data_IF_930416955613
#
_entry.id   IF_930416955613
#
_cell.length_a   1.000
_cell.length_b   1.000
_cell.length_c   1.000
_cell.angle_alpha   90.00
_cell.angle_beta   90.00
_cell.angle_gamma   90.00
#
_symmetry.space_group_name_H-M   'P 1'
#
loop_
_entity.id
_entity.type
_entity.pdbx_description
1 polymer ?
#
# COMPACT_ATOMS: atom_id res chain seq x y z
N UNK A 1 -33.85 -33.17 36.91
CA UNK A 1 -32.87 -32.11 36.83
C UNK A 1 -32.86 -31.73 35.73
N UNK A 2 -32.69 -30.36 35.89
CA UNK A 2 -32.42 -29.52 34.13
C UNK A 2 -30.82 -29.48 34.37
N UNK A 3 -30.38 -29.91 33.06
CA UNK A 3 -28.91 -29.79 32.84
C UNK A 3 -28.35 -28.91 33.30
N UNK A 4 -27.65 -28.64 34.22
CA UNK A 4 -27.07 -27.01 34.51
C UNK A 4 -26.15 -26.96 33.66
N UNK A 5 -25.48 -27.29 32.43
CA UNK A 5 -24.77 -27.29 31.32
C UNK A 5 -25.88 -26.21 30.46
N UNK A 6 -27.29 -26.66 30.32
CA UNK A 6 -28.50 -26.54 29.31
C UNK A 6 -28.31 -24.81 30.06
N UNK A 7 -28.62 -25.04 30.93
CA UNK A 7 -29.35 -23.72 31.93
C UNK A 7 -28.20 -22.30 31.29
N UNK A 8 -26.72 -22.86 31.47
CA UNK A 8 -25.43 -22.16 31.20
C UNK A 8 -25.63 -21.18 29.83
N UNK A 9 -26.01 -22.58 28.76
CA UNK A 9 -25.83 -22.13 27.83
C UNK A 9 -26.85 -21.26 27.74
N UNK A 10 -27.89 -21.50 28.10
CA UNK A 10 -29.38 -20.76 27.71
C UNK A 10 -29.12 -18.97 28.26
N UNK A 11 -28.46 -18.94 29.79
CA UNK A 11 -28.05 -17.24 30.22
C UNK A 11 -27.09 -16.94 29.73
N UNK A 12 -25.90 -17.78 29.27
CA UNK A 12 -25.02 -17.13 28.25
C UNK A 12 -25.57 -16.66 26.93
N UNK A 13 -26.68 -17.19 25.90
CA UNK A 13 -27.07 -17.49 24.66
C UNK A 13 -28.08 -15.67 24.83
N UNK A 14 -29.05 -15.58 26.08
CA UNK A 14 -29.94 -14.32 26.70
C UNK A 14 -28.42 -13.58 26.65
N UNK A 15 -27.60 -13.52 27.07
CA UNK A 15 -26.57 -12.67 27.72
C UNK A 15 -25.90 -11.69 26.49
N UNK A 16 -25.31 -12.67 25.39
CA UNK A 16 -25.30 -12.58 24.17
C UNK A 16 -26.46 -11.57 23.23
N UNK A 17 -27.41 -12.23 23.36
CA UNK A 17 -28.65 -11.50 22.69
C UNK A 17 -29.22 -9.99 23.01
N UNK A 18 -29.31 -9.85 24.28
CA UNK A 18 -29.27 -8.70 25.09
C UNK A 18 -27.62 -7.74 25.13
N UNK A 19 -26.59 -8.09 24.63
CA UNK A 19 -25.97 -7.01 24.24
C UNK A 19 -26.49 -6.36 22.81
N UNK A 20 -26.28 -5.19 22.58
CA UNK A 20 -25.94 -4.72 21.48
C UNK A 20 -25.16 -5.11 20.59
N UNK A 21 -25.99 -5.79 19.22
CA UNK A 21 -24.90 -6.07 18.11
C UNK A 21 -23.73 -5.29 17.84
N UNK A 22 -22.10 -5.67 18.00
CA UNK A 22 -21.52 -5.32 17.69
C UNK A 22 -21.34 -4.50 16.57
N UNK A 23 -21.64 -3.20 16.14
CA UNK A 23 -21.46 -2.54 15.17
C UNK A 23 -20.67 -3.96 14.25
N UNK A 24 -21.61 -4.01 12.89
CA UNK A 24 -20.28 -4.59 11.70
C UNK A 24 -19.74 -3.37 11.37
N UNK A 25 -18.27 -3.27 11.56
CA UNK A 25 -17.11 -2.86 11.21
C UNK A 25 -17.29 -2.42 9.58
N UNK A 26 -18.05 -1.28 9.33
CA UNK A 26 -18.16 -0.37 8.55
C UNK A 26 -17.51 0.79 7.80
N UNK A 27 -15.89 0.93 9.06
CA UNK A 27 -15.69 2.17 9.31
C UNK A 27 -14.83 2.42 7.66
N UNK A 28 -14.73 1.18 7.00
CA UNK A 28 -13.59 1.43 6.07
C UNK A 28 -14.74 0.46 4.26
N UNK A 29 -15.99 1.03 4.23
CA UNK A 29 -16.54 0.73 2.80
C UNK A 29 -15.41 1.64 1.81
N UNK A 30 -14.91 1.24 1.21
CA UNK A 30 -13.69 2.39 0.92
C UNK A 30 -14.87 2.70 -0.66
N UNK A 31 -15.16 3.90 -1.19
CA UNK A 31 -16.00 4.26 -1.99
C UNK A 31 -15.23 4.53 -3.05
N UNK A 32 -14.40 4.49 -3.08
CA UNK A 32 -13.17 4.43 -3.97
C UNK A 32 -12.39 3.13 -4.19
N UNK A 33 -12.29 2.86 -5.77
CA UNK A 33 -11.37 0.97 -5.85
C UNK A 33 -9.68 1.38 -5.80
N UNK A 34 -9.83 2.66 -6.12
CA UNK A 34 -8.03 3.59 -6.22
C UNK A 34 -7.53 4.27 -5.39
N UNK A 35 -8.30 4.63 -4.25
CA UNK A 35 -7.95 5.45 -3.77
C UNK A 35 -6.40 5.69 -2.62
N UNK A 36 -6.12 4.00 -2.85
CA UNK A 36 -4.08 4.36 -2.56
C UNK A 36 -3.84 4.94 -2.93
N UNK A 37 -3.75 5.59 -4.81
CA UNK A 37 -2.73 6.15 -5.26
C UNK A 37 -2.80 7.23 -4.73
N UNK A 38 -3.80 8.33 -3.85
CA UNK A 38 -3.35 9.59 -3.20
C UNK A 38 -2.45 9.07 -2.16
N UNK A 39 -2.10 7.98 -1.80
CA UNK A 39 -1.12 8.08 -0.50
C UNK A 39 0.00 8.19 -0.82
N UNK A 40 1.33 8.78 -0.61
CA UNK A 40 2.47 9.35 -0.67
C UNK A 40 3.67 8.06 -0.50
N UNK A 41 2.90 7.34 1.14
CA UNK A 41 3.41 6.13 1.09
C UNK A 41 3.67 4.91 -0.53
N UNK A 42 2.80 4.95 -1.03
CA UNK A 42 2.38 3.74 -2.08
C UNK A 42 3.18 4.88 -3.24
N UNK A 43 3.27 5.78 -3.51
CA UNK A 43 3.60 6.89 -4.24
C UNK A 43 5.09 6.22 -4.33
N UNK A 44 5.64 6.16 -3.12
CA UNK A 44 7.58 6.50 -2.99
C UNK A 44 7.04 5.12 -2.89
N UNK A 45 6.85 3.77 -2.64
CA UNK A 45 6.86 2.90 -3.00
C UNK A 45 6.86 1.72 -3.98
N UNK A 46 5.93 2.63 -5.25
CA UNK A 46 6.20 2.96 -6.54
C UNK A 46 7.72 2.86 -6.99
N UNK A 47 8.21 4.02 -6.85
CA UNK A 47 9.12 4.61 -7.16
C UNK A 47 10.10 3.43 -6.88
N UNK A 48 10.45 3.42 -5.67
CA UNK A 48 11.35 2.45 -5.22
C UNK A 48 11.28 1.03 -5.76
N UNK A 49 10.12 0.35 -6.13
CA UNK A 49 9.74 -0.57 -7.48
C UNK A 49 10.72 -0.28 -8.72
N UNK A 50 10.41 0.77 -9.02
CA UNK A 50 11.02 0.87 -10.32
C UNK A 50 12.66 1.06 -10.14
N UNK A 51 13.20 1.72 -9.38
CA UNK A 51 14.77 1.56 -9.16
C UNK A 51 15.27 0.26 -8.71
N UNK A 52 14.56 -0.65 -8.30
CA UNK A 52 14.85 -2.20 -7.81
C UNK A 52 14.79 -2.83 -8.86
N UNK A 53 13.70 -2.77 -10.15
CA UNK A 53 13.66 -3.10 -11.27
C UNK A 53 14.65 -2.51 -12.52
N UNK A 54 15.13 -1.48 -12.41
CA UNK A 54 16.08 -0.72 -13.24
C UNK A 54 17.48 -1.52 -12.51
N UNK A 55 17.83 -1.24 -11.29
CA UNK A 55 18.93 -2.08 -10.51
C UNK A 55 19.03 -3.57 -10.83
N UNK A 56 18.28 -4.41 -10.57
CA UNK A 56 18.23 -6.23 -10.82
C UNK A 56 18.36 -6.28 -12.11
N UNK A 57 18.20 -5.34 -13.12
CA UNK A 57 17.88 -5.93 -14.95
C UNK A 57 19.67 -5.49 -14.78
N UNK A 58 20.58 -5.11 -14.26
CA UNK A 58 22.14 -4.86 -14.59
C UNK A 58 22.75 -6.17 -13.72
N UNK A 59 22.39 -6.88 -12.94
CA UNK A 59 22.52 -7.97 -11.98
C UNK A 59 23.04 -9.20 -12.97
N UNK A 60 24.28 -10.05 -13.15
CA UNK A 60 24.81 -10.80 -13.57
C UNK A 60 23.85 -12.25 -13.17
N UNK A 61 23.81 -12.97 -14.58
CA UNK A 61 22.74 -14.03 -14.00
C UNK A 61 23.18 -15.20 -13.09
N UNK A 62 23.70 -15.17 -12.30
CA UNK A 62 24.23 -15.58 -11.04
C UNK A 62 23.63 -15.49 -9.86
N UNK A 63 23.31 -13.89 -10.38
CA UNK A 63 22.41 -13.28 -8.74
C UNK A 63 20.76 -13.54 -9.11
N UNK A 64 20.37 -14.49 -10.03
CA UNK A 64 18.57 -14.45 -10.52
C UNK A 64 18.06 -14.52 -9.18
N UNK A 65 18.58 -15.40 -8.40
CA UNK A 65 17.83 -15.54 -6.67
C UNK A 65 18.17 -13.48 -6.24
N UNK A 66 19.28 -12.65 -6.22
CA UNK A 66 18.90 -11.83 -4.96
C UNK A 66 17.87 -10.69 -5.86
N UNK A 67 17.67 -10.97 -7.41
CA UNK A 67 16.66 -10.54 -8.48
C UNK A 67 15.78 -10.70 -8.17
N UNK A 68 15.37 -11.69 -8.20
CA UNK A 68 13.74 -12.21 -7.74
C UNK A 68 13.41 -11.57 -6.39
N UNK A 69 14.33 -11.95 -5.10
CA UNK A 69 14.19 -11.42 -3.95
C UNK A 69 13.71 -10.20 -3.99
N UNK A 70 14.56 -9.21 -4.31
CA UNK A 70 14.16 -7.93 -4.37
C UNK A 70 13.22 -7.06 -5.13
N UNK A 71 13.18 -7.97 -6.18
CA UNK A 71 11.66 -7.72 -7.12
C UNK A 71 10.53 -7.64 -6.78
N UNK A 72 10.68 -9.30 -5.82
CA UNK A 72 9.42 -9.46 -4.87
C UNK A 72 8.98 -8.62 -3.68
N UNK A 73 9.93 -8.48 -3.08
CA UNK A 73 9.93 -7.99 -1.74
C UNK A 73 9.13 -6.28 -1.81
N UNK A 74 9.98 -5.70 -3.00
CA UNK A 74 9.19 -4.03 -3.74
C UNK A 74 8.25 -4.44 -3.76
N UNK A 75 7.81 -5.02 -5.05
CA UNK A 75 6.48 -5.60 -5.27
C UNK A 75 5.30 -5.68 -4.63
N UNK A 76 5.99 -6.36 -3.30
CA UNK A 76 5.01 -6.98 -1.96
C UNK A 76 4.56 -5.27 -1.17
N UNK A 77 5.17 -4.78 -0.99
CA UNK A 77 5.19 -3.27 -0.31
C UNK A 77 4.13 -2.99 -1.03
N UNK A 78 3.94 -2.23 -2.28
CA UNK A 78 3.15 -1.95 -2.91
C UNK A 78 1.54 -2.69 -2.76
N UNK A 79 1.76 -3.83 -3.62
CA UNK A 79 0.67 -5.27 -3.63
C UNK A 79 -0.30 -4.75 -2.00
N UNK A 80 0.93 -4.56 -0.98
CA UNK A 80 0.26 -4.96 0.34
C UNK A 80 -0.68 -3.81 0.59
N UNK A 81 -0.02 -2.46 0.01
CA UNK A 81 -0.44 -0.99 0.38
C UNK A 81 -2.45 -1.21 -0.47
N UNK A 82 -1.91 -1.82 -1.62
CA UNK A 82 -3.53 -1.85 -2.47
C UNK A 82 -4.55 -3.04 -1.76
N UNK A 83 -4.28 -3.94 -1.48
CA UNK A 83 -4.61 -5.29 -1.03
C UNK A 83 -5.23 -4.73 0.19
N UNK A 84 -4.67 -3.94 1.13
CA UNK A 84 -4.60 -3.26 2.42
C UNK A 84 -6.10 -2.12 2.48
N UNK A 85 -6.06 -1.73 1.69
CA UNK A 85 -6.55 -0.31 1.06
C UNK A 85 -7.79 -1.02 0.50
N UNK A 86 -8.34 -1.99 -0.27
CA UNK A 86 -9.55 -2.41 -0.23
C UNK A 86 -10.43 -3.39 0.68
N UNK A 87 -9.72 -3.66 1.95
CA UNK A 87 -10.14 -3.84 3.09
C UNK A 87 -11.61 -3.48 3.97
N UNK A 88 -12.20 -4.06 4.24
CA UNK A 88 -13.26 -3.62 4.93
C UNK A 88 -13.35 -2.98 6.05
N UNK A 89 -12.47 -3.42 6.66
CA UNK A 89 -12.20 -2.58 8.30
C UNK A 89 -10.24 -2.29 8.69
N UNK A 90 -10.76 -0.85 8.80
CA UNK A 90 -9.56 -0.17 9.33
C UNK A 90 -8.23 -1.26 10.18
N UNK A 91 -8.78 -1.87 10.83
CA UNK A 91 -8.37 -3.31 11.55
C UNK A 91 -7.30 -4.12 10.53
N UNK A 92 -7.91 -4.69 9.61
CA UNK A 92 -7.23 -5.23 8.33
C UNK A 92 -6.39 -4.33 7.56
N UNK A 93 -7.00 -3.38 7.13
CA UNK A 93 -5.85 -2.44 6.74
C UNK A 93 -4.74 -2.11 7.32
N UNK A 94 -4.43 -2.39 8.99
CA UNK A 94 -3.36 -1.85 9.77
C UNK A 94 -2.30 -3.33 9.28
N UNK A 95 -3.16 -4.16 9.36
CA UNK A 95 -2.39 -6.28 9.22
C UNK A 95 -1.47 -5.68 7.91
N UNK A 96 -2.40 -5.33 7.00
CA UNK A 96 -1.57 -5.37 5.79
C UNK A 96 -0.33 -4.32 5.48
N UNK A 97 -0.54 -3.14 6.25
CA UNK A 97 0.52 -1.94 6.13
C UNK A 97 1.68 -2.54 6.96
N UNK A 98 1.38 -3.35 7.90
CA UNK A 98 2.55 -4.21 8.61
C UNK A 98 3.33 -5.13 7.45
N UNK A 99 2.43 -5.83 7.05
CA UNK A 99 2.99 -6.77 6.14
C UNK A 99 4.01 -5.91 4.54
N UNK A 100 3.34 -4.73 4.54
CA UNK A 100 4.00 -3.87 3.99
C UNK A 100 5.28 -3.23 4.30
N UNK A 101 5.51 -3.01 5.68
CA UNK A 101 6.21 -2.49 6.31
C UNK A 101 7.52 -3.45 6.45
N UNK A 102 7.18 -4.58 6.84
CA UNK A 102 7.77 -5.88 6.71
C UNK A 102 8.60 -6.42 5.34
N UNK A 103 8.06 -6.25 3.99
CA UNK A 103 8.38 -6.32 3.16
C UNK A 103 9.30 -5.13 2.64
N UNK A 104 9.04 -3.82 2.92
CA UNK A 104 10.06 -2.91 2.89
C UNK A 104 11.44 -3.23 3.83
N UNK A 105 11.19 -3.61 4.62
CA UNK A 105 12.69 -4.04 5.48
C UNK A 105 13.36 -5.15 4.87
N UNK A 106 13.11 -5.95 4.11
CA UNK A 106 13.62 -7.15 3.21
C UNK A 106 14.24 -6.43 2.32
N UNK A 107 13.49 -5.52 1.49
CA UNK A 107 13.45 -4.85 0.43
C UNK A 107 15.65 -4.29 0.83
N UNK A 108 15.29 -3.37 1.82
CA UNK A 108 16.51 -2.66 2.68
C UNK A 108 17.41 -3.48 2.96
N UNK A 109 17.68 -5.18 3.57
CA UNK A 109 18.27 -5.90 3.20
C UNK A 109 18.37 -6.19 2.51
N UNK A 110 17.93 -6.47 1.01
CA UNK A 110 18.70 -6.68 -0.32
C UNK A 110 19.62 -5.37 -0.74
N UNK A 111 19.57 -4.28 -0.54
CA UNK A 111 20.02 -3.28 -1.12
C UNK A 111 21.36 -3.32 -0.14
N UNK A 112 21.30 -3.60 1.38
CA UNK A 112 22.44 -3.43 2.00
C UNK A 112 23.34 -4.65 1.22
N UNK A 113 23.01 -6.09 0.81
CA UNK A 113 23.66 -6.85 0.55
C UNK A 113 24.10 -6.65 -1.07
N UNK A 114 23.30 -6.05 -2.02
CA UNK A 114 23.78 -5.60 -2.90
C UNK A 114 24.98 -4.90 -3.25
N UNK A 115 24.84 -4.05 -1.52
CA UNK A 115 26.26 -3.04 -1.31
C UNK A 115 27.56 -3.73 -1.25
N UNK A 116 26.89 -4.88 0.48
CA UNK A 116 28.21 -5.73 0.44
C UNK A 116 29.18 -6.64 -0.50
N UNK A 117 27.84 -6.89 -1.90
CA UNK A 117 28.73 -7.81 -2.51
C UNK A 117 29.29 -7.33 -3.83
N UNK A 118 29.28 -5.71 -3.82
CA UNK A 118 29.85 -4.59 -4.39
C UNK A 118 28.68 -4.44 -5.89
N UNK A 119 27.99 -4.81 -6.02
CA UNK A 119 26.61 -4.29 -7.12
C UNK A 119 26.28 -2.98 -7.44
N UNK A 120 25.95 -2.61 -5.67
CA UNK A 120 25.67 -1.55 -6.01
C UNK A 120 26.58 -0.25 -5.23
N UNK A 121 26.66 0.47 -5.94
CA UNK A 121 27.66 1.61 -5.39
C UNK A 121 27.78 2.38 -4.51
N UNK A 122 28.37 2.88 -3.58
CA UNK A 122 28.32 3.84 -2.15
C UNK A 122 29.33 5.39 -3.07
N UNK A 123 28.27 6.41 -2.92
CA UNK A 123 28.39 7.65 -3.26
C UNK A 123 27.52 8.74 -2.16
N UNK A 124 28.94 8.53 -1.04
CA UNK A 124 28.47 9.60 0.24
C UNK A 124 28.29 10.84 -0.20
N UNK A 125 26.81 11.14 0.21
CA UNK A 125 25.87 12.49 -0.03
C UNK A 125 25.31 12.35 -1.20
N UNK A 126 25.22 11.49 -1.91
CA UNK A 126 24.27 11.42 -3.28
C UNK A 126 22.67 10.91 -2.67
N UNK A 127 21.94 11.62 -3.32
CA UNK A 127 20.27 11.49 -3.31
C UNK A 127 19.44 11.93 -4.14
N UNK A 128 17.90 11.46 -3.90
CA UNK A 128 16.83 11.96 -5.28
C UNK A 128 17.37 13.30 -5.58
N UNK A 129 17.69 14.02 -5.62
CA UNK A 129 17.80 15.05 -5.74
C UNK A 129 18.82 15.19 -7.12
N UNK A 130 19.91 14.19 -6.60
CA UNK A 130 21.26 14.26 -7.77
C UNK A 130 20.84 13.42 -8.67
N UNK A 131 19.40 12.69 -8.70
CA UNK A 131 18.83 12.71 -9.76
C UNK A 131 17.88 13.37 -10.76
N UNK A 132 17.75 14.71 -9.92
CA UNK A 132 16.54 15.40 -10.05
C UNK A 132 14.95 14.61 -9.81
N UNK A 133 14.83 13.87 -8.96
CA UNK A 133 13.45 12.97 -8.40
C UNK A 133 13.40 14.11 -7.37
N UNK A 134 12.41 15.56 -7.84
CA UNK A 134 11.16 15.62 -6.59
C UNK A 134 9.92 14.67 -6.03
N UNK A 135 9.59 14.31 -5.28
CA UNK A 135 9.00 13.52 -4.79
C UNK A 135 7.51 13.76 -4.81
N UNK A 136 7.21 15.23 -4.61
CA UNK A 136 6.18 15.73 -4.91
C UNK A 136 5.58 15.67 -6.36
N UNK A 137 6.55 16.07 -7.19
CA UNK A 137 6.30 16.34 -8.63
C UNK A 137 6.07 14.71 -9.28
N UNK A 138 6.83 13.62 -8.90
CA UNK A 138 6.48 12.45 -8.73
C UNK A 138 5.14 12.02 -8.54
N UNK A 139 4.73 12.11 -7.36
CA UNK A 139 3.38 12.01 -6.80
C UNK A 139 2.19 12.50 -7.80
N UNK A 140 2.34 13.87 -8.36
CA UNK A 140 1.65 14.08 -9.22
C UNK A 140 1.82 13.36 -10.40
N UNK A 141 2.51 13.12 -11.15
CA UNK A 141 2.63 12.80 -12.23
C UNK A 141 2.77 10.99 -12.23
N UNK A 142 2.75 10.34 -11.17
CA UNK A 142 2.38 9.32 -11.16
C UNK A 142 0.67 9.24 -11.10
N UNK A 143 0.05 9.89 -9.99
CA UNK A 143 -1.43 9.87 -10.25
C UNK A 143 -1.73 10.28 -11.36
N UNK A 144 -1.64 11.01 -12.43
CA UNK A 144 -2.06 11.30 -13.21
C UNK A 144 -1.88 10.46 -14.68
N UNK A 145 -0.76 9.10 -14.45
CA UNK A 145 -0.30 8.36 -15.46
C UNK A 145 -1.37 7.14 -14.88
N UNK A 146 -1.74 6.73 -13.32
CA UNK A 146 -2.74 5.66 -13.19
C UNK A 146 -4.09 6.08 -13.06
N UNK A 147 -4.08 7.36 -12.88
CA UNK A 147 -5.81 7.99 -13.25
C UNK A 147 -5.65 8.68 -14.85
N UNK A 148 -5.93 7.95 -15.70
CA UNK A 148 -6.08 8.35 -16.65
C UNK A 148 -7.64 8.86 -16.67
N UNK A 149 -7.49 10.20 -16.78
CA UNK A 149 -8.63 10.94 -16.99
C UNK A 149 -9.09 11.22 -18.72
N UNK A 150 -9.81 10.57 -19.22
CA UNK A 150 -9.90 11.28 -20.64
C UNK A 150 -10.20 12.22 -20.99
N UNK A 151 -8.89 12.75 -21.45
CA UNK A 151 -8.87 14.27 -22.12
C UNK A 151 -10.14 13.97 -23.05
N UNK A 152 -10.47 14.96 -22.89
CA UNK A 152 -11.92 15.66 -23.08
C UNK A 152 -12.33 15.25 -24.85
N UNK A 153 -12.74 13.53 -24.83
CA UNK A 153 -13.06 13.50 -26.20
C UNK A 153 -14.64 13.09 -25.60
N UNK A 154 -15.55 13.91 -26.04
CA UNK A 154 -16.64 13.54 -26.72
C UNK A 154 -16.94 12.45 -27.44
N UNK A 155 -16.69 11.51 -26.79
CA UNK A 155 -17.26 10.44 -27.65
C UNK A 155 -17.93 9.27 -27.07
N UNK A 156 -19.11 8.52 -27.49
CA UNK A 156 -19.90 7.72 -26.98
C UNK A 156 -19.05 6.49 -26.88
N UNK A 157 -19.16 6.21 -25.49
CA UNK A 157 -18.74 4.77 -25.03
C UNK A 157 -20.01 3.94 -25.01
N UNK A 158 -20.12 3.84 -26.30
CA UNK A 158 -21.38 2.63 -26.55
C UNK A 158 -20.95 1.69 -27.71
N UNK A 159 -20.19 2.12 -28.51
CA UNK A 159 -19.30 1.01 -28.89
C UNK A 159 -17.90 0.91 -29.36
N UNK A 160 -17.41 0.48 -27.96
CA UNK A 160 -16.00 -0.03 -27.66
C UNK A 160 -16.31 -1.64 -27.99
N UNK A 161 -16.34 -1.89 -29.44
CA UNK A 161 -16.17 -3.36 -29.57
C UNK A 161 -14.70 -3.77 -29.33
N UNK A 162 -14.79 -4.45 -28.98
CA UNK A 162 -13.22 -5.26 -28.26
C UNK A 162 -12.92 -5.98 -29.45
N UNK A 163 -11.80 -4.93 -30.36
CA UNK A 163 -11.10 -5.66 -31.44
C UNK A 163 -10.56 -6.82 -31.22
N UNK A 164 -11.17 -7.81 -31.07
CA UNK A 164 -10.78 -9.37 -31.77
C UNK A 164 -10.06 -9.71 -32.62
N UNK A 165 -8.80 -9.39 -32.77
CA UNK A 165 -7.59 -10.36 -33.93
C UNK A 165 -6.40 -9.26 -34.48
N UNK A 166 -5.90 -8.44 -33.65
CA UNK A 166 -4.47 -7.82 -34.11
C UNK A 166 -3.57 -7.83 -33.01
N UNK A 167 -2.96 -8.58 -33.31
CA UNK A 167 -1.56 -9.11 -32.24
C UNK A 167 -0.93 -7.34 -31.85
N UNK A 168 -1.36 -7.15 -31.00
CA UNK A 168 -0.93 -6.14 -30.25
C UNK A 168 0.31 -6.02 -30.40
N UNK A 169 1.29 -5.42 -30.85
CA UNK A 169 2.91 -5.35 -30.54
C UNK A 169 3.28 -4.95 -29.11
N UNK A 170 3.99 -5.84 -28.63
CA UNK A 170 4.11 -4.96 -27.27
C UNK A 170 4.28 -3.69 -26.76
N UNK A 171 3.70 -3.22 -26.05
CA UNK A 171 3.58 -1.71 -25.36
C UNK A 171 5.12 -1.39 -25.63
N UNK A 172 5.59 -0.79 -25.92
CA UNK A 172 7.32 -0.32 -26.18
C UNK A 172 8.09 -0.15 -25.38
N UNK A 173 7.52 0.58 -24.04
CA UNK A 173 7.29 0.59 -22.45
C UNK A 173 6.34 1.67 -21.96
N UNK A 174 5.72 1.21 -21.27
CA UNK A 174 5.31 2.41 -20.28
C UNK A 174 5.80 3.34 -19.67
N UNK A 175 5.35 4.85 -20.09
CA UNK A 175 6.02 6.72 -19.54
C UNK A 175 5.15 6.87 -18.72
N UNK A 176 5.90 7.51 -17.63
CA UNK A 176 4.97 8.37 -16.59
C UNK A 176 5.09 9.43 -16.77
N UNK A 177 5.51 10.26 -17.99
CA UNK A 177 5.26 11.19 -18.29
C UNK A 177 6.42 12.68 -17.34
N UNK A 178 7.41 11.90 -16.86
CA UNK A 178 8.40 12.14 -15.68
C UNK A 178 9.58 11.89 -15.49
N UNK A 179 10.07 12.87 -16.42
CA UNK A 179 11.26 12.78 -17.38
C UNK A 179 12.58 12.22 -16.49
N UNK A 180 12.80 12.49 -15.12
CA UNK A 180 13.10 12.20 -14.37
C UNK A 180 13.50 10.46 -14.22
N UNK A 181 12.07 9.77 -13.75
CA UNK A 181 12.12 8.53 -14.03
C UNK A 181 12.10 7.76 -15.31
N UNK A 182 11.39 8.34 -16.22
CA UNK A 182 11.42 7.86 -17.72
C UNK A 182 12.62 7.45 -18.29
N UNK A 183 13.35 8.59 -18.13
CA UNK A 183 14.91 8.28 -18.50
C UNK A 183 16.44 7.87 -17.38
N UNK A 184 15.70 7.50 -16.08
CA UNK A 184 16.62 6.84 -15.23
C UNK A 184 17.38 6.10 -15.39
N UNK A 185 18.45 6.12 -15.60
CA UNK A 185 19.79 4.75 -15.74
C UNK A 185 20.13 4.24 -14.10
N UNK A 186 20.38 2.95 -14.56
CA UNK A 186 20.49 2.20 -13.48
C UNK A 186 21.97 1.94 -12.70
N UNK A 187 23.04 2.82 -13.62
CA UNK A 187 24.12 2.98 -12.97
C UNK A 187 23.84 4.57 -12.38
N UNK A 188 23.43 4.86 -12.47
CA UNK A 188 23.08 6.42 -11.27
C UNK A 188 22.40 6.16 -10.22
N UNK A 189 22.11 4.86 -9.86
CA UNK A 189 21.35 4.62 -8.94
C UNK A 189 22.66 3.71 -7.94
N UNK A 190 22.44 4.61 -6.80
CA UNK A 190 23.46 4.47 -5.66
C UNK A 190 22.93 4.42 -4.40
N UNK A 191 23.60 3.39 -3.32
CA UNK A 191 22.88 2.82 -2.22
C UNK A 191 22.43 3.91 -1.01
N UNK A 192 22.48 5.22 -1.11
CA UNK A 192 22.28 5.84 -0.45
C UNK A 192 20.84 6.41 -1.23
N UNK A 193 21.24 6.20 -2.32
CA UNK A 193 19.45 7.00 -3.15
C UNK A 193 18.39 5.71 -2.50
N UNK A 194 19.06 4.57 -2.45
CA UNK A 194 18.10 3.09 -1.69
C UNK A 194 17.49 3.58 -0.72
N UNK A 195 18.56 4.26 0.46
CA UNK A 195 18.47 4.18 1.71
C UNK A 195 17.21 5.20 2.08
N UNK A 196 17.77 6.38 1.13
CA UNK A 196 16.77 8.01 1.45
C UNK A 196 15.40 7.29 1.19
N UNK A 197 15.29 6.46 0.01
CA UNK A 197 13.91 6.13 -0.55
C UNK A 197 12.93 5.82 0.38
N UNK A 198 13.51 4.52 0.96
CA UNK A 198 13.16 3.60 1.89
C UNK A 198 12.73 4.28 3.03
N UNK A 199 13.71 5.14 3.63
CA UNK A 199 13.70 5.78 5.16
C UNK A 199 12.57 6.24 4.85
N UNK A 200 11.97 7.51 3.56
CA UNK A 200 11.02 8.10 3.37
C UNK A 200 9.93 7.27 2.93
N UNK A 201 10.00 6.40 2.29
CA UNK A 201 8.83 5.36 2.32
C UNK A 201 8.30 4.77 3.80
N UNK A 202 9.11 3.97 4.59
CA UNK A 202 8.66 3.66 6.08
C UNK A 202 8.54 4.89 7.02
N UNK A 203 8.87 6.03 6.80
CA UNK A 203 8.32 7.30 8.14
C UNK A 203 7.18 7.28 7.43
N UNK A 204 6.15 7.66 6.06
CA UNK A 204 5.08 8.02 5.40
C UNK A 204 4.14 6.21 5.83
N UNK A 205 4.41 5.21 5.77
CA UNK A 205 4.18 3.99 6.12
C UNK A 205 3.78 4.67 7.75
N UNK A 206 4.82 4.63 8.79
CA UNK A 206 4.11 4.86 9.96
C UNK A 206 3.52 6.30 10.56
N UNK A 207 3.34 6.90 9.79
CA UNK A 207 2.30 8.00 9.80
C UNK A 207 1.17 7.51 9.61
N UNK A 208 0.95 7.11 8.31
CA UNK A 208 -0.14 6.23 7.89
C UNK A 208 -0.98 5.39 8.87
N UNK A 209 -0.08 4.72 9.73
CA UNK A 209 -0.58 3.73 10.40
C UNK A 209 -0.98 4.40 11.80
N UNK A 210 -0.23 5.50 12.40
CA UNK A 210 -0.73 6.41 13.56
C UNK A 210 -1.96 7.06 12.91
N UNK A 211 -1.88 7.41 12.05
CA UNK A 211 -3.38 8.05 11.68
C UNK A 211 -4.41 7.48 11.78
N UNK A 212 -4.54 6.20 11.22
CA UNK A 212 -5.55 4.83 11.20
C UNK A 212 -5.68 4.36 11.93
N UNK A 213 -4.53 4.11 13.25
CA UNK A 213 -5.17 3.86 14.96
C UNK A 213 -5.75 4.86 15.32
N UNK A 214 -5.42 6.14 14.94
CA UNK A 214 -6.17 7.42 15.91
C UNK A 214 -7.35 7.31 15.65
N UNK A 215 -7.87 6.71 14.02
CA UNK A 215 -9.28 6.90 13.70
C UNK A 215 -10.11 6.26 14.16
N UNK A 216 -9.02 4.31 14.61
CA UNK A 216 -9.74 3.30 15.10
C UNK A 216 -10.33 3.43 16.62
N UNK A 217 -9.00 4.16 17.40
CA UNK A 217 -9.47 4.66 18.37
C UNK A 217 -10.59 5.15 19.06
N UNK A 218 -10.69 6.54 18.27
CA UNK A 218 -11.97 7.79 18.16
C UNK A 218 -13.39 6.75 18.46
N UNK A 219 -13.24 6.03 16.68
CA UNK A 219 -14.60 5.06 16.82
C UNK A 219 -14.80 4.14 17.35
N UNK A 220 -13.69 3.90 18.30
CA UNK A 220 -14.13 2.88 19.69
C UNK A 220 -15.01 2.97 20.66
N UNK A 221 -14.27 4.69 21.04
CA UNK A 221 -14.60 5.21 22.02
C UNK A 221 -16.19 5.84 21.69
N UNK A 222 -16.30 5.97 20.58
CA UNK A 222 -18.32 6.41 19.69
C UNK A 222 -18.51 5.48 20.56
N UNK A 223 -18.52 4.37 19.96
CA UNK A 223 -18.99 2.87 19.96
C UNK A 223 -19.51 2.74 21.58
N UNK A 224 -18.19 2.91 22.65
CA UNK A 224 -18.72 3.07 24.17
C UNK A 224 -19.96 3.63 24.59
N UNK A 225 -19.72 4.94 24.25
CA UNK A 225 -20.77 6.09 24.38
C UNK A 225 -22.11 5.74 23.95
N UNK A 226 -22.08 5.23 22.63
CA UNK A 226 -23.34 5.22 22.39
C UNK A 226 -23.85 3.81 23.14
N UNK A 227 -23.14 2.75 23.45
CA UNK A 227 -23.52 1.72 24.14
C UNK A 227 -23.99 1.92 25.95
N UNK A 228 -23.57 3.12 26.30
CA UNK A 228 -23.49 3.56 27.41
C UNK A 228 -25.27 4.17 27.57
N UNK A 229 -25.49 4.49 26.04
CA UNK A 229 -26.60 5.56 26.48
C UNK A 229 -28.04 4.46 26.39
N UNK A 230 -27.61 3.58 25.28
CA UNK A 230 -28.49 2.17 24.89
C UNK A 230 -28.80 1.63 26.40
N UNK A 231 -27.61 1.53 27.08
CA UNK A 231 -27.68 0.95 28.87
C UNK A 231 -28.62 1.92 29.35
N UNK A 232 -28.51 3.40 29.69
CA UNK A 232 -29.37 4.29 30.26
C UNK A 232 -30.55 3.71 30.14
N UNK A 233 -30.81 4.35 28.71
CA UNK A 233 -32.32 4.33 28.08
C UNK A 233 -32.61 2.91 28.58
N UNK A 234 -32.43 1.78 28.81
CA UNK A 234 -32.74 0.52 28.85
C UNK A 234 -33.32 -0.14 30.41
N UNK A 235 -32.51 1.48 31.49
CA UNK A 235 -32.72 1.14 32.98
C UNK A 235 -34.17 2.13 32.78
N UNK A 236 -34.49 2.81 32.36
CA UNK A 236 -35.35 4.05 32.31
C UNK A 236 -37.29 3.21 32.14
N UNK A 237 -36.94 2.14 31.62
CA UNK A 237 -38.00 1.53 31.43
C UNK A 237 -38.31 0.03 31.88
#
# INVERSE_FOLDING_TARGET
MTNKVVEKLIEKTYKELSQAKKPQERSRISNTPNGHIFLVAWSNASLLRIFVRRFTDLLPKSEYRLKSQFDDNTRSVVANIEEGFARPTTSEYLNFLGYSRASLIEGKGDAQRSLQDGFLKPVPGSSLKDLEIDLSDWHEALKRSVISKPMEVKGNYRNLEEAKGKRQSPVKSYKFLYPPVDNLKAEDLTYEVFIELINKTDWHLRRLVESLEEKLAREQKFYQVEKARFRSNLRLR
#
